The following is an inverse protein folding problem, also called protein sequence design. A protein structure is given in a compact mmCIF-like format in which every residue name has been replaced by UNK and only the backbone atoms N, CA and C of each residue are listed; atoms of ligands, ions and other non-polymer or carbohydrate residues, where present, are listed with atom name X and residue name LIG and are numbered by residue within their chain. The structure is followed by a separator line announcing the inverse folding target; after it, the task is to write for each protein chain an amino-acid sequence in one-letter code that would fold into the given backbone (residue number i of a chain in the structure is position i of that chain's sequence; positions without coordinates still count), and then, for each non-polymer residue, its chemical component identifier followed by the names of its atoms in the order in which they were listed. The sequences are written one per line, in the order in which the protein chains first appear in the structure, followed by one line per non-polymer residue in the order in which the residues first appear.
data_IF_949547720039
#
_entry.id   IF_949547720039
#
_cell.length_a   1.000
_cell.length_b   1.000
_cell.length_c   1.000
_cell.angle_alpha   90.00
_cell.angle_beta   90.00
_cell.angle_gamma   90.00
#
_symmetry.space_group_name_H-M   'P 1'
#
loop_
_entity.id
_entity.type
_entity.pdbx_description
1 polymer ?
#
# COMPACT_ATOMS: atom_id res chain seq x y z
N UNK A 1 -11.43 -13.76 23.94
CA UNK A 1 -11.21 -13.53 22.50
C UNK A 1 -11.38 -14.95 21.57
N UNK A 2 -12.29 -15.54 20.94
CA UNK A 2 -11.67 -16.62 19.92
C UNK A 2 -11.05 -15.78 19.33
N UNK A 3 -11.06 -17.50 18.38
CA UNK A 3 -10.07 -16.69 17.11
C UNK A 3 -10.58 -16.40 15.87
N UNK A 4 -12.01 -16.97 16.02
CA UNK A 4 -12.96 -16.30 14.64
C UNK A 4 -13.41 -14.89 15.08
N UNK A 5 -13.23 -14.29 16.38
CA UNK A 5 -13.32 -13.26 16.48
C UNK A 5 -12.23 -12.41 16.49
N UNK A 6 -11.02 -12.61 17.04
CA UNK A 6 -9.85 -11.79 16.28
C UNK A 6 -9.62 -12.29 14.73
N UNK A 7 -9.98 -13.10 13.88
CA UNK A 7 -9.88 -13.06 12.16
C UNK A 7 -10.95 -11.89 12.15
N UNK A 8 -12.16 -11.93 12.56
CA UNK A 8 -13.02 -10.74 11.97
C UNK A 8 -12.34 -9.66 12.55
N UNK A 9 -12.10 -9.25 13.75
CA UNK A 9 -11.52 -7.83 14.32
C UNK A 9 -10.66 -7.21 13.45
N UNK A 10 -9.21 -7.87 13.34
CA UNK A 10 -8.01 -7.92 11.97
C UNK A 10 -8.80 -7.65 10.66
N UNK A 11 -10.27 -7.93 10.12
CA UNK A 11 -10.63 -8.52 8.57
C UNK A 11 -10.11 -9.43 8.11
N UNK A 12 -9.22 -10.36 8.67
CA UNK A 12 -8.41 -11.48 7.65
C UNK A 12 -10.17 -12.62 7.40
N UNK A 13 -10.74 -12.08 6.81
CA UNK A 13 -12.21 -12.95 6.29
C UNK A 13 -11.95 -13.02 5.30
N UNK A 14 -13.31 -13.92 4.59
CA UNK A 14 -13.33 -14.16 3.08
C UNK A 14 -14.44 -12.77 2.60
N UNK A 15 -14.42 -11.78 3.45
CA UNK A 15 -15.39 -10.41 3.31
C UNK A 15 -16.99 -11.10 2.71
N UNK A 16 -16.79 -10.52 1.52
CA UNK A 16 -18.26 -11.17 0.27
C UNK A 16 -18.01 -12.61 -0.76
N UNK A 17 -16.67 -12.83 -0.68
CA UNK A 17 -15.85 -13.99 -1.23
C UNK A 17 -14.85 -12.68 -2.31
N UNK A 18 -14.11 -14.11 -2.29
CA UNK A 18 -12.16 -13.86 -2.66
C UNK A 18 -12.49 -12.95 -3.48
N UNK A 19 -12.58 -13.72 -4.63
CA UNK A 19 -12.71 -13.13 -5.60
C UNK A 19 -13.10 -11.55 -5.92
N UNK A 20 -14.96 -11.28 -5.17
CA UNK A 20 -15.40 -10.11 -5.35
C UNK A 20 -14.13 -9.05 -4.42
N UNK A 21 -13.61 -9.90 -3.60
CA UNK A 21 -12.97 -8.91 -2.99
C UNK A 21 -11.38 -8.11 -3.54
N UNK A 22 -11.03 -9.59 -4.26
CA UNK A 22 -9.81 -8.81 -5.27
C UNK A 22 -10.33 -7.95 -6.53
N UNK A 23 -11.49 -8.07 -6.85
CA UNK A 23 -12.02 -7.23 -8.40
C UNK A 23 -12.27 -6.21 -7.02
N UNK A 24 -12.98 -6.02 -6.44
CA UNK A 24 -12.70 -4.52 -5.78
C UNK A 24 -11.88 -4.08 -4.77
N UNK A 25 -10.73 -4.87 -4.42
CA UNK A 25 -8.84 -3.79 -4.40
C UNK A 25 -8.54 -3.48 -6.06
N UNK A 26 -8.81 -4.26 -7.19
CA UNK A 26 -8.13 -3.58 -8.54
C UNK A 26 -8.75 -2.60 -8.80
N UNK A 27 -10.51 -2.71 -9.08
CA UNK A 27 -11.40 -1.50 -8.88
C UNK A 27 -11.06 -0.36 -7.93
N UNK A 28 -11.14 -0.38 -6.85
CA UNK A 28 -10.44 0.65 -5.95
C UNK A 28 -8.92 1.28 -6.32
N UNK A 29 -7.72 0.58 -6.86
CA UNK A 29 -6.56 0.91 -7.09
C UNK A 29 -7.41 2.23 -8.52
N UNK A 30 -8.06 1.11 -9.19
CA UNK A 30 -7.89 2.06 -10.20
C UNK A 30 -8.91 4.06 -10.03
N UNK A 31 -9.74 3.55 -9.39
CA UNK A 31 -10.82 4.88 -9.08
C UNK A 31 -9.91 5.54 -8.25
N UNK A 32 -8.86 5.29 -7.11
CA UNK A 32 -8.02 6.29 -5.80
C UNK A 32 -6.74 6.61 -7.15
N UNK A 33 -6.65 6.15 -8.43
CA UNK A 33 -5.39 6.65 -8.61
C UNK A 33 -5.14 8.28 -9.02
N UNK A 34 -6.44 9.07 -9.21
CA UNK A 34 -6.29 10.15 -9.22
C UNK A 34 -5.48 10.82 -7.38
N UNK A 35 -6.20 9.98 -6.83
CA UNK A 35 -5.36 10.95 -5.25
C UNK A 35 -3.88 10.26 -4.80
N UNK A 36 -3.53 9.27 -5.73
CA UNK A 36 -1.86 8.41 -5.81
C UNK A 36 -1.00 9.81 -6.82
N UNK A 37 -1.82 10.29 -7.90
CA UNK A 37 -1.64 10.94 -8.71
C UNK A 37 -1.00 12.31 -7.78
N UNK A 38 -1.95 12.92 -7.39
CA UNK A 38 -1.68 14.01 -6.70
C UNK A 38 -0.46 13.81 -5.80
N UNK A 39 -0.53 12.84 -5.35
CA UNK A 39 0.55 12.42 -3.99
C UNK A 39 2.07 12.23 -4.61
N UNK A 40 2.06 11.98 -5.86
CA UNK A 40 3.24 11.24 -6.99
C UNK A 40 3.61 12.78 -7.38
N UNK A 41 2.56 13.72 -7.82
CA UNK A 41 2.95 15.31 -8.56
C UNK A 41 3.60 15.72 -7.09
N UNK A 42 3.42 15.67 -5.45
CA UNK A 42 3.70 16.60 -4.63
C UNK A 42 4.90 16.30 -4.47
N UNK A 43 5.27 14.66 -4.48
CA UNK A 43 6.54 14.27 -4.26
C UNK A 43 7.36 14.54 -5.27
N UNK A 44 7.12 14.66 -6.55
CA UNK A 44 7.72 14.83 -7.51
C UNK A 44 8.51 16.73 -7.50
N UNK A 45 7.55 17.73 -7.00
CA UNK A 45 8.00 18.98 -6.59
C UNK A 45 8.27 19.11 -5.85
N UNK A 46 8.25 18.35 -4.38
CA UNK A 46 9.26 18.76 -3.07
C UNK A 46 10.83 17.82 -3.54
N UNK A 47 11.11 16.66 -4.14
CA UNK A 47 12.04 16.32 -4.71
C UNK A 47 12.71 17.25 -5.97
N UNK A 48 12.45 17.91 -6.58
CA UNK A 48 13.01 18.64 -7.68
C UNK A 48 13.78 19.93 -6.79
N UNK A 49 12.48 20.45 -5.73
CA UNK A 49 12.77 21.96 -5.21
C UNK A 49 14.20 21.97 -3.99
N UNK A 50 14.02 20.47 -3.74
CA UNK A 50 15.04 20.28 -2.35
C UNK A 50 16.12 19.55 -2.77
N UNK A 51 16.35 18.86 -3.70
CA UNK A 51 17.18 18.03 -4.49
C UNK A 51 17.14 16.79 -3.74
N UNK A 52 16.00 16.23 -3.13
CA UNK A 52 16.14 15.33 -2.16
C UNK A 52 15.93 14.16 -3.33
N UNK A 53 16.82 12.56 -3.02
CA UNK A 53 16.34 11.68 -3.93
C UNK A 53 15.30 10.92 -2.94
N UNK A 54 14.35 10.62 -3.75
CA UNK A 54 12.58 10.07 -3.37
C UNK A 54 12.44 8.84 -3.61
N UNK A 55 13.86 8.32 -4.66
CA UNK A 55 13.73 6.85 -4.96
C UNK A 55 13.79 5.78 -3.84
N UNK A 56 13.43 4.74 -4.02
CA UNK A 56 13.65 3.39 -2.78
C UNK A 56 14.80 2.53 -3.09
N UNK A 57 15.48 2.39 -2.65
CA UNK A 57 16.76 1.66 -2.74
C UNK A 57 16.49 0.70 -3.50
N UNK A 58 15.44 -0.27 -3.98
CA UNK A 58 15.18 -1.14 -4.45
C UNK A 58 15.80 -0.89 -6.23
N UNK A 59 15.95 0.33 -6.61
CA UNK A 59 15.44 0.74 -7.97
C UNK A 59 16.83 0.10 -8.45
N UNK A 60 18.18 -0.01 -7.39
CA UNK A 60 19.35 -0.11 -7.96
C UNK A 60 19.27 -1.90 -8.15
N UNK A 61 18.49 -2.72 -7.27
CA UNK A 61 18.65 -3.77 -7.50
C UNK A 61 17.71 -4.26 -8.81
N UNK A 62 16.65 -3.06 -9.50
CA UNK A 62 16.12 -3.34 -10.81
C UNK A 62 16.99 -3.79 -11.89
N UNK A 63 18.38 -4.02 -11.78
CA UNK A 63 19.24 -3.90 -13.12
C UNK A 63 20.25 -5.41 -13.11
N UNK A 64 19.60 -5.47 -11.54
CA UNK A 64 20.74 -6.98 -10.80
C UNK A 64 20.07 -8.64 -12.08
N UNK A 65 20.62 -9.45 -11.85
CA UNK A 65 20.26 -10.96 -12.25
C UNK A 65 18.97 -11.13 -12.52
N UNK A 66 18.27 -12.18 -12.69
CA UNK A 66 16.99 -12.43 -13.08
C UNK A 66 16.55 -13.03 -11.72
N UNK A 67 16.91 -13.81 -11.34
CA UNK A 67 17.05 -14.65 -10.05
C UNK A 67 16.89 -13.55 -9.07
N UNK A 68 17.61 -12.34 -8.93
CA UNK A 68 17.23 -11.20 -7.91
C UNK A 68 16.39 -10.68 -8.34
N UNK A 69 15.83 -10.14 -9.39
CA UNK A 69 13.98 -9.81 -9.70
C UNK A 69 13.24 -10.45 -9.51
N UNK A 70 13.24 -11.87 -9.80
CA UNK A 70 12.10 -12.64 -9.62
C UNK A 70 11.95 -12.35 -7.60
N UNK A 71 13.35 -12.61 -6.79
CA UNK A 71 12.84 -12.54 -5.45
C UNK A 71 12.35 -11.57 -5.32
N UNK A 72 12.50 -9.98 -5.70
CA UNK A 72 12.44 -8.70 -5.45
C UNK A 72 10.63 -8.85 -5.64
N UNK A 73 9.91 -9.43 -7.08
CA UNK A 73 8.94 -9.49 -7.05
C UNK A 73 8.11 -9.90 -6.06
N UNK A 74 9.00 -11.36 -5.88
CA UNK A 74 8.19 -12.32 -4.63
C UNK A 74 7.96 -11.59 -3.42
N UNK A 75 8.69 -11.01 -2.84
CA UNK A 75 8.92 -9.99 -1.82
C UNK A 75 7.62 -9.31 -2.06
N UNK A 76 7.99 -8.20 -2.69
CA UNK A 76 7.73 -6.61 -2.90
C UNK A 76 5.97 -6.69 -3.67
N UNK A 77 5.41 -8.09 -4.47
CA UNK A 77 4.40 -7.87 -5.11
C UNK A 77 3.07 -8.91 -4.21
N UNK A 78 3.83 -9.79 -3.21
CA UNK A 78 3.53 -10.95 -2.48
C UNK A 78 3.70 -10.46 -1.32
N UNK A 79 4.76 -10.63 -0.31
CA UNK A 79 4.91 -10.91 0.60
C UNK A 79 4.34 -9.45 1.41
N UNK A 80 5.28 -8.33 1.37
CA UNK A 80 5.29 -6.92 1.46
C UNK A 80 3.62 -6.45 1.99
N UNK A 81 2.91 -7.13 0.73
CA UNK A 81 1.55 -6.41 0.76
C UNK A 81 0.62 -7.27 1.80
N UNK A 82 0.97 -9.05 1.96
CA UNK A 82 0.01 -9.59 3.13
C UNK A 82 0.84 -9.13 4.23
N UNK A 83 1.62 -8.99 4.35
CA UNK A 83 2.26 -8.76 6.02
C UNK A 83 1.84 -7.11 6.04
N UNK A 84 2.10 -6.26 5.53
CA UNK A 84 1.72 -5.05 6.02
C UNK A 84 0.37 -4.62 5.59
N UNK A 85 -0.19 -5.13 4.94
CA UNK A 85 -2.01 -5.06 4.89
C UNK A 85 -2.48 -5.84 6.36
N UNK A 86 -1.94 -7.32 6.76
CA UNK A 86 -1.95 -7.29 8.30
C UNK A 86 -2.10 -6.28 9.54
N UNK A 87 -0.63 -5.95 9.43
CA UNK A 87 0.00 -4.81 10.37
C UNK A 87 -1.37 -3.44 10.34
N UNK A 88 -1.02 -2.89 8.76
CA UNK A 88 -1.63 -1.55 9.11
C UNK A 88 -3.23 -1.45 8.80
N UNK A 89 -4.22 -2.41 7.92
CA UNK A 89 -5.25 -2.22 7.88
C UNK A 89 -5.95 -3.24 8.82
N UNK A 90 -5.14 -4.28 8.87
CA UNK A 90 -5.75 -5.39 10.08
C UNK A 90 -5.66 -4.85 11.51
N UNK A 91 -4.85 -4.55 12.22
CA UNK A 91 -3.86 -4.04 13.75
C UNK A 91 -4.26 -2.28 13.47
N UNK A 92 -3.57 -1.74 12.83
CA UNK A 92 -3.53 -0.14 13.66
C UNK A 92 -4.30 0.35 12.86
N UNK A 93 -5.61 0.23 11.74
CA UNK A 93 -6.51 0.46 11.49
C UNK A 93 -7.83 0.73 12.60
N UNK A 94 -7.78 -1.06 11.94
CA UNK A 94 -8.92 -1.75 13.37
C UNK A 94 -8.76 -0.84 14.52
N UNK A 95 -7.93 -0.49 15.47
CA UNK A 95 -7.69 0.06 16.68
C UNK A 95 -8.35 1.92 16.32
N UNK A 96 -7.61 2.43 15.12
CA UNK A 96 -7.26 3.10 15.31
C UNK A 96 -9.02 3.77 14.91
N UNK A 97 -9.74 2.95 14.43
CA UNK A 97 -11.52 3.22 13.77
C UNK A 97 -12.57 2.70 14.75
N UNK A 98 -11.67 2.42 16.22
CA UNK A 98 -12.41 1.83 17.43
C UNK A 98 -12.38 3.39 18.04
N UNK A 99 -11.58 4.27 17.52
CA UNK A 99 -11.37 5.75 18.98
C UNK A 99 -11.37 7.14 17.54
N UNK A 100 -11.23 7.30 16.56
CA UNK A 100 -11.37 7.87 15.65
C UNK A 100 -11.99 7.82 14.14
N UNK A 101 -12.84 8.75 13.78
CA UNK A 101 -13.72 8.71 12.71
C UNK A 101 -13.01 8.12 11.64
N UNK A 102 -13.24 7.70 10.24
CA UNK A 102 -12.53 7.05 9.87
C UNK A 102 -11.87 7.96 8.38
N UNK A 103 -11.73 8.92 8.30
CA UNK A 103 -11.29 9.79 7.32
C UNK A 103 -9.90 9.68 8.29
N UNK A 104 -9.69 10.51 9.26
CA UNK A 104 -8.53 10.59 10.31
C UNK A 104 -7.80 9.71 10.96
N UNK A 105 -8.36 8.69 10.82
CA UNK A 105 -8.18 6.73 10.63
C UNK A 105 -7.36 6.53 9.84
N UNK A 106 -7.33 6.77 8.62
CA UNK A 106 -7.36 6.68 7.37
C UNK A 106 -5.76 7.33 6.98
N UNK A 107 -6.45 8.68 7.40
CA UNK A 107 -4.80 9.58 7.18
C UNK A 107 -3.77 9.57 8.11
N UNK A 108 -4.04 8.69 9.06
CA UNK A 108 -3.22 8.57 10.30
C UNK A 108 -2.04 7.58 10.13
N UNK A 109 -2.64 6.22 10.06
CA UNK A 109 -2.37 5.06 9.67
C UNK A 109 -1.87 4.93 8.08
N UNK A 110 -2.08 5.80 7.08
CA UNK A 110 -1.60 6.13 6.08
C UNK A 110 -0.29 6.88 6.10
N UNK A 111 0.18 8.05 7.24
CA UNK A 111 1.02 8.79 7.37
C UNK A 111 2.01 7.65 8.05
N UNK A 112 1.75 7.01 8.79
CA UNK A 112 2.37 5.92 9.70
C UNK A 112 2.86 5.11 8.75
N UNK A 113 2.40 4.65 8.14
CA UNK A 113 2.80 3.72 6.52
C UNK A 113 3.81 4.61 5.54
N UNK A 114 3.57 5.77 5.72
CA UNK A 114 4.32 6.55 4.90
C UNK A 114 5.83 7.05 5.56
N UNK A 115 5.92 6.61 7.09
CA UNK A 115 7.02 7.67 7.39
C UNK A 115 8.01 6.64 8.06
N UNK A 116 7.47 5.29 7.74
CA UNK A 116 8.62 3.97 8.19
C UNK A 116 8.92 3.36 6.78
N UNK A 117 8.79 4.27 5.86
CA UNK A 117 9.40 4.04 4.79
C UNK A 117 10.65 4.45 4.09
N UNK A 118 11.33 3.99 3.50
CA UNK A 118 13.10 4.50 3.28
C UNK A 118 13.04 5.33 2.13
N UNK A 119 12.01 6.51 1.34
CA UNK A 119 11.90 7.32 0.53
C UNK A 119 12.25 8.66 0.99
N UNK A 120 12.34 8.62 2.43
CA UNK A 120 12.97 10.26 2.88
C UNK A 120 11.42 11.13 3.16
N UNK A 121 11.33 12.47 3.65
CA UNK A 121 10.26 13.05 4.07
C UNK A 121 9.64 13.33 2.58
N UNK A 122 10.30 13.72 1.43
CA UNK A 122 9.97 13.79 -0.01
C UNK A 122 8.78 12.99 -0.77
N UNK A 123 9.28 11.84 0.12
CA UNK A 123 8.58 10.57 -0.67
C UNK A 123 7.07 10.61 0.20
N UNK A 124 6.73 10.85 1.29
CA UNK A 124 5.48 11.02 2.18
C UNK A 124 4.30 11.17 1.39
N UNK A 125 4.36 12.18 0.89
CA UNK A 125 3.22 12.61 0.04
C UNK A 125 2.12 11.30 -0.82
N UNK A 126 3.44 10.56 -1.53
CA UNK A 126 2.54 9.53 -2.47
C UNK A 126 2.23 8.58 -1.61
N UNK A 127 3.31 8.09 -0.57
CA UNK A 127 2.93 7.07 0.32
C UNK A 127 1.87 7.31 1.17
N UNK A 128 1.44 7.99 1.47
CA UNK A 128 0.66 8.27 2.69
C UNK A 128 -0.80 8.53 1.29
N UNK A 129 -1.12 8.85 0.44
CA UNK A 129 -1.82 8.47 -0.52
C UNK A 129 -2.13 7.11 -0.81
N UNK A 130 -1.19 6.01 -1.05
CA UNK A 130 -0.83 5.02 -0.88
C UNK A 130 -2.17 4.03 -0.13
N UNK A 131 -1.38 4.72 1.57
CA UNK A 131 -1.67 4.82 2.99
C UNK A 131 -3.45 4.68 2.77
N UNK A 132 -3.56 5.48 2.73
CA UNK A 132 -4.90 6.51 2.47
C UNK A 132 -5.59 5.08 1.99
N UNK A 133 -5.28 5.35 0.31
CA UNK A 133 -6.56 4.65 -0.28
C UNK A 133 -6.46 3.06 -0.32
N UNK A 134 -5.77 2.59 0.52
CA UNK A 134 -5.85 1.06 1.14
C UNK A 134 -6.84 1.24 2.78
N UNK A 135 -6.85 2.20 3.06
CA UNK A 135 -7.54 1.97 4.41
C UNK A 135 -8.97 2.41 3.92
N UNK A 136 -9.08 3.27 3.14
CA UNK A 136 -10.56 3.24 2.30
C UNK A 136 -10.82 2.10 1.76
N UNK A 137 -10.37 1.14 1.31
CA UNK A 137 -10.49 0.23 0.90
C UNK A 137 -10.97 -1.28 2.19
N UNK A 138 -10.21 -1.05 3.01
CA UNK A 138 -10.40 -1.69 3.99
C UNK A 138 -11.49 -1.45 5.07
N UNK A 139 -11.39 0.23 4.98
CA UNK A 139 -13.17 0.78 5.95
C UNK A 139 -14.48 -0.02 4.69
N UNK A 140 -14.07 0.34 3.39
CA UNK A 140 -15.52 -0.26 2.56
C UNK A 140 -15.53 -1.70 2.64
N UNK A 141 -14.77 -2.31 2.67
CA UNK A 141 -14.97 -3.79 2.28
C UNK A 141 -14.80 -4.83 3.68
N UNK A 142 -14.28 -4.07 4.89
CA UNK A 142 -14.43 -4.94 6.23
C UNK A 142 -12.99 -5.57 5.88
N UNK A 143 -13.11 -6.43 4.86
CA UNK A 143 -11.94 -7.95 4.82
C UNK A 143 -10.90 -6.75 4.40
N UNK A 144 -9.56 -7.67 4.51
CA UNK A 144 -7.98 -7.17 4.55
C UNK A 144 -7.71 -7.81 2.66
N UNK A 145 -8.58 -8.67 2.05
CA UNK A 145 -8.08 -9.01 0.70
C UNK A 145 -8.11 -8.01 -0.19
N UNK A 146 -9.40 -6.79 -0.23
CA UNK A 146 -9.30 -5.93 -1.31
C UNK A 146 -7.51 -4.71 -0.92
N UNK A 147 -7.35 -4.41 0.18
CA UNK A 147 -6.02 -3.74 0.07
C UNK A 147 -4.78 -4.20 -0.48
N UNK A 148 -5.20 -5.72 -0.08
CA UNK A 148 -3.64 -6.68 -0.23
C UNK A 148 -3.67 -6.96 -1.85
N UNK A 149 -4.72 -6.92 -2.18
CA UNK A 149 -4.99 -6.94 -3.64
C UNK A 149 -4.42 -5.21 -4.95
N UNK A 150 -5.40 -4.46 -4.24
CA UNK A 150 -4.19 -2.76 -4.75
C UNK A 150 -2.99 -3.02 -4.57
N UNK A 151 -2.85 -3.19 -2.85
CA UNK A 151 -1.22 -2.86 -2.89
C UNK A 151 -0.50 -3.77 -4.00
N UNK A 152 -0.86 -5.11 -4.00
CA UNK A 152 0.09 -6.38 -4.66
C UNK A 152 0.06 -5.57 -6.36
N UNK A 153 -1.11 -4.95 -6.53
CA UNK A 153 -1.09 -4.53 -8.18
C UNK A 153 -0.20 -3.05 -7.82
N UNK A 154 -0.67 -2.34 -7.00
CA UNK A 154 0.68 -0.83 -7.05
C UNK A 154 1.82 -1.43 -6.83
N UNK A 155 2.04 -2.06 -6.31
CA UNK A 155 3.56 -2.53 -6.53
C UNK A 155 4.40 -3.50 -7.73
N UNK A 156 3.58 -4.47 -8.00
CA UNK A 156 3.63 -4.83 -9.39
C UNK A 156 3.68 -3.72 -10.48
N UNK A 157 3.23 -2.60 -10.57
CA UNK A 157 3.01 -1.57 -11.66
C UNK A 157 4.04 -1.15 -11.46
N UNK A 158 4.59 -0.43 -10.38
CA UNK A 158 5.40 0.66 -9.75
C UNK A 158 7.21 -0.38 -10.46
N UNK A 159 7.41 -1.73 -9.68
CA UNK A 159 8.16 -2.33 -10.22
C UNK A 159 8.61 -2.54 -11.57
N UNK A 160 7.33 -3.27 -12.18
CA UNK A 160 7.55 -3.65 -13.74
C UNK A 160 8.14 -2.08 -14.61
N UNK A 161 7.29 -0.80 -14.43
CA UNK A 161 7.63 0.38 -14.80
C UNK A 161 9.17 0.14 -14.95
N UNK A 162 9.67 0.41 -13.49
CA UNK A 162 11.22 1.09 -12.94
C UNK A 162 11.95 -0.49 -13.53
N UNK A 163 12.01 -2.05 -14.03
CA UNK A 163 12.24 -2.73 -14.93
C UNK A 163 12.28 -2.22 -16.18
N UNK A 164 10.95 -1.60 -16.91
CA UNK A 164 10.99 -1.30 -18.40
C UNK A 164 11.57 0.03 -18.64
N UNK A 165 12.13 1.07 -17.60
CA UNK A 165 12.26 2.01 -18.15
C UNK A 165 13.91 1.91 -17.48
N UNK A 166 14.90 0.97 -16.81
CA UNK A 166 16.28 0.85 -16.68
C UNK A 166 16.92 -0.23 -17.05
N UNK A 167 15.83 -1.19 -17.72
CA UNK A 167 16.90 -2.17 -18.69
C UNK A 167 16.41 -2.06 -20.17
#
# INVERSE_FOLDING_TARGET
MSWSEFRAAIGLTGGSGIAKEVLCGIAGYIALLPVLAAGAAVTIFLAKQTGTDAAHPVVEALSGPLWMLLLIFGLAVIWAPITEELMFRGAFFGHARAIMAWPIAATFVGLLFAAIHPQGWAGIPVLAAIGFNLAVLRQWRGSIIAPIAAHALNNGTALTLGVMLLR
#
